data_IF_695606249626
#
_entry.id   IF_695606249626
#
_cell.length_a   1.000
_cell.length_b   1.000
_cell.length_c   1.000
_cell.angle_alpha   90.00
_cell.angle_beta   90.00
_cell.angle_gamma   90.00
#
_symmetry.space_group_name_H-M   'P 1'
#
loop_
_entity.id
_entity.type
_entity.pdbx_description
1 polymer ?
#
# COMPACT_ATOMS: atom_id res chain seq x y z
N UNK A 1 -12.17 -5.32 -39.14
CA UNK A 1 -12.66 -6.09 -37.81
C UNK A 1 -11.22 -6.17 -37.06
N UNK A 2 -11.17 -5.05 -35.68
CA UNK A 2 -10.10 -5.18 -34.45
C UNK A 2 -10.12 -4.08 -34.19
N UNK A 3 -10.53 -3.10 -34.62
CA UNK A 3 -9.60 -1.85 -34.05
C UNK A 3 -10.58 -1.34 -32.82
N UNK A 4 -11.65 -1.51 -32.28
CA UNK A 4 -11.64 -1.47 -30.90
C UNK A 4 -11.49 -2.05 -30.01
N UNK A 5 -10.94 -3.60 -30.39
CA UNK A 5 -10.61 -4.62 -29.45
C UNK A 5 -9.03 -3.73 -28.27
N UNK A 6 -8.12 -3.25 -29.11
CA UNK A 6 -7.05 -3.08 -28.45
C UNK A 6 -7.19 -1.86 -27.58
N UNK A 7 -8.06 -0.78 -27.70
CA UNK A 7 -8.17 0.40 -27.06
C UNK A 7 -8.94 -0.34 -25.71
N UNK A 8 -9.93 -0.83 -26.18
CA UNK A 8 -11.01 -1.60 -24.88
C UNK A 8 -9.95 -2.25 -23.76
N UNK A 9 -9.08 -3.15 -24.79
CA UNK A 9 -8.08 -3.88 -23.74
C UNK A 9 -7.03 -3.10 -22.58
N UNK A 10 -6.38 -2.24 -23.48
CA UNK A 10 -5.99 -1.05 -22.95
C UNK A 10 -6.52 -0.37 -21.68
N UNK A 11 -7.25 0.15 -22.21
CA UNK A 11 -8.34 0.64 -20.81
C UNK A 11 -8.78 -0.24 -19.27
N UNK A 12 -9.09 -1.50 -20.00
CA UNK A 12 -9.12 -2.29 -18.88
C UNK A 12 -8.12 -2.85 -17.97
N UNK A 13 -6.75 -2.21 -18.51
CA UNK A 13 -5.37 -2.44 -17.98
C UNK A 13 -5.19 -1.16 -16.82
N UNK A 14 -5.67 -0.19 -18.14
CA UNK A 14 -5.38 1.46 -16.93
C UNK A 14 -6.27 1.32 -15.27
N UNK A 15 -7.45 0.99 -15.93
CA UNK A 15 -8.50 0.88 -14.91
C UNK A 15 -8.06 -0.15 -13.90
N UNK A 16 -7.50 -1.70 -14.14
CA UNK A 16 -7.05 -2.46 -13.42
C UNK A 16 -5.82 -2.04 -12.37
N UNK A 17 -5.44 -1.32 -12.79
CA UNK A 17 -3.95 -0.49 -12.33
C UNK A 17 -4.51 0.47 -11.47
N UNK A 18 -5.52 1.48 -11.88
CA UNK A 18 -5.45 2.32 -10.66
C UNK A 18 -6.30 1.81 -9.44
N UNK A 19 -7.58 1.27 -10.12
CA UNK A 19 -8.31 0.16 -8.73
C UNK A 19 -7.18 -0.49 -7.80
N UNK A 20 -6.40 -1.25 -8.03
CA UNK A 20 -5.28 -2.19 -7.37
C UNK A 20 -4.22 -0.94 -6.68
N UNK A 21 -3.79 0.22 -7.43
CA UNK A 21 -3.10 1.07 -7.02
C UNK A 21 -3.69 1.11 -5.71
N UNK A 22 -4.96 1.91 -5.48
CA UNK A 22 -5.42 3.12 -4.46
C UNK A 22 -6.31 1.79 -3.74
N UNK A 23 -6.48 0.59 -4.09
CA UNK A 23 -6.66 -0.35 -3.01
C UNK A 23 -6.01 -0.90 -2.22
N UNK A 24 -4.09 -0.69 -2.53
CA UNK A 24 -2.88 -1.40 -2.08
C UNK A 24 -3.28 -0.54 -0.51
N UNK A 25 -3.10 1.02 -0.42
CA UNK A 25 -2.85 1.65 0.33
C UNK A 25 -4.72 1.47 1.63
N UNK A 26 -5.94 0.93 0.98
CA UNK A 26 -6.52 0.75 2.13
C UNK A 26 -6.99 -0.54 2.78
N UNK A 27 -5.94 -1.56 1.93
CA UNK A 27 -5.74 -2.92 2.34
C UNK A 27 -4.73 -2.65 3.72
N UNK A 28 -3.76 -2.05 3.41
CA UNK A 28 -2.94 -2.07 4.78
C UNK A 28 -3.22 -1.31 5.78
N UNK A 29 -4.45 -0.84 6.03
CA UNK A 29 -4.92 0.15 7.07
C UNK A 29 -5.61 -0.71 7.20
N UNK A 30 -6.35 -1.35 6.87
CA UNK A 30 -7.76 -2.49 6.92
C UNK A 30 -7.04 -3.59 7.77
N UNK A 31 -6.18 -3.82 7.81
CA UNK A 31 -5.31 -5.19 8.23
C UNK A 31 -5.17 -6.11 7.17
N UNK A 32 -6.27 -5.96 6.16
CA UNK A 32 -6.38 -6.76 5.02
C UNK A 32 -5.12 -7.79 4.25
N UNK A 33 -3.64 -7.45 4.87
CA UNK A 33 -2.72 -8.45 4.16
C UNK A 33 -2.27 -9.26 5.10
N UNK A 34 -2.07 -9.95 4.12
CA UNK A 34 -1.94 -11.85 4.53
C UNK A 34 -0.62 -11.78 5.42
N UNK A 35 -0.72 -11.95 6.91
CA UNK A 35 0.38 -12.09 7.98
C UNK A 35 0.38 -13.88 7.87
N UNK A 36 1.76 -13.78 8.55
CA UNK A 36 1.89 -15.35 9.28
C UNK A 36 1.41 -15.10 10.51
N UNK A 37 0.12 -15.49 10.60
CA UNK A 37 -0.28 -15.48 11.74
C UNK A 37 0.48 -16.95 12.46
N UNK A 38 0.58 -17.88 12.31
CA UNK A 38 1.04 -18.55 12.80
C UNK A 38 2.36 -18.40 13.95
N UNK A 39 3.21 -17.16 13.46
CA UNK A 39 4.55 -16.82 14.61
C UNK A 39 3.98 -15.75 15.20
N UNK A 40 2.87 -15.53 15.47
CA UNK A 40 2.12 -14.53 16.82
C UNK A 40 1.33 -15.73 17.44
N UNK A 41 0.64 -16.66 17.27
CA UNK A 41 -0.44 -17.62 18.06
C UNK A 41 0.04 -17.25 19.53
N UNK A 42 0.90 -17.67 20.20
CA UNK A 42 1.35 -17.75 21.08
C UNK A 42 2.23 -16.44 21.59
N UNK A 43 2.12 -15.54 21.18
CA UNK A 43 2.98 -14.00 21.32
C UNK A 43 2.27 -12.90 22.08
N UNK A 44 3.04 -12.67 22.89
CA UNK A 44 2.92 -11.55 24.05
C UNK A 44 1.77 -10.21 23.29
N UNK A 45 0.98 -9.42 22.93
CA UNK A 45 0.49 -8.48 22.59
C UNK A 45 1.29 -7.38 22.50
N UNK A 46 2.46 -7.44 23.13
CA UNK A 46 3.40 -6.03 23.13
C UNK A 46 4.39 -6.76 22.05
N UNK A 47 4.91 -7.61 22.33
CA UNK A 47 6.02 -8.71 21.20
C UNK A 47 5.40 -8.55 19.99
N UNK A 48 4.06 -8.52 19.38
CA UNK A 48 4.06 -8.08 18.45
C UNK A 48 3.91 -7.27 17.83
N UNK A 49 3.10 -6.05 18.90
CA UNK A 49 3.45 -4.51 18.15
C UNK A 49 4.81 -3.76 18.25
N UNK A 50 5.56 -4.87 18.96
CA UNK A 50 7.33 -4.39 18.59
C UNK A 50 7.92 -4.87 17.44
N UNK A 51 7.64 -6.37 17.12
CA UNK A 51 7.65 -6.71 15.72
C UNK A 51 7.16 -5.97 14.48
N UNK A 52 6.32 -5.46 15.02
CA UNK A 52 5.51 -4.77 13.53
C UNK A 52 6.09 -3.19 13.63
N UNK A 53 6.75 -2.89 14.84
CA UNK A 53 6.98 -1.31 14.95
C UNK A 53 8.66 -1.75 13.79
N UNK A 54 9.09 -2.80 14.25
CA UNK A 54 10.57 -2.81 13.70
C UNK A 54 10.55 -2.93 12.25
N UNK A 55 9.11 -4.04 11.95
CA UNK A 55 9.08 -4.15 10.71
C UNK A 55 8.50 -2.86 9.49
N UNK A 56 7.67 -2.36 10.08
CA UNK A 56 7.23 -0.93 9.52
C UNK A 56 8.52 -0.07 9.68
N UNK A 57 9.38 0.17 10.26
CA UNK A 57 10.90 1.29 10.63
C UNK A 57 11.81 0.88 9.28
N UNK A 58 12.12 -0.78 9.24
CA UNK A 58 13.05 -1.12 8.70
C UNK A 58 12.90 -1.50 7.30
N UNK A 59 12.17 -1.74 7.01
CA UNK A 59 11.24 -2.41 6.05
C UNK A 59 10.52 -1.61 4.99
N UNK A 60 9.27 -1.56 5.68
CA UNK A 60 8.19 -1.10 4.95
C UNK A 60 8.33 0.48 4.61
N UNK A 61 9.03 1.26 5.38
CA UNK A 61 9.18 2.63 5.39
C UNK A 61 10.62 2.97 4.00
N UNK A 62 11.91 2.23 4.27
CA UNK A 62 12.83 2.20 3.13
C UNK A 62 11.82 1.52 1.87
N UNK A 63 11.52 0.64 1.73
CA UNK A 63 10.54 -0.05 0.76
C UNK A 63 9.87 0.92 0.05
N UNK A 64 8.96 1.84 0.67
CA UNK A 64 7.63 2.48 0.42
C UNK A 64 8.19 3.91 -0.66
N UNK A 65 9.73 4.36 0.29
CA UNK A 65 10.07 5.59 0.03
C UNK A 65 11.00 5.28 -1.57
N UNK A 66 11.65 3.82 -1.52
CA UNK A 66 12.39 3.13 -2.96
C UNK A 66 11.39 3.58 -4.10
N UNK A 67 10.07 2.68 -3.58
CA UNK A 67 9.44 2.25 -4.76
C UNK A 67 8.70 3.88 -5.60
N UNK A 68 8.42 4.59 -4.50
CA UNK A 68 7.93 5.82 -4.67
C UNK A 68 8.63 6.52 -5.51
N UNK A 69 10.12 6.89 -5.25
CA UNK A 69 11.34 7.42 -6.03
C UNK A 69 11.48 7.15 -7.37
N UNK A 70 11.42 5.76 -7.52
CA UNK A 70 12.04 4.84 -8.80
C UNK A 70 9.98 5.04 -9.61
N UNK A 71 8.95 5.30 -8.87
CA UNK A 71 7.78 5.31 -9.63
C UNK A 71 7.83 6.49 -10.03
N UNK A 72 8.01 7.39 -9.20
CA UNK A 72 7.73 8.93 -9.79
C UNK A 72 8.85 9.45 -10.89
N UNK A 73 9.49 8.83 -10.64
CA UNK A 73 10.79 8.51 -12.33
C UNK A 73 10.29 8.39 -13.41
N UNK A 74 9.55 7.11 -13.36
CA UNK A 74 9.30 6.62 -14.74
C UNK A 74 7.95 7.33 -15.31
N UNK A 75 6.95 7.55 -13.97
CA UNK A 75 5.86 8.53 -14.54
C UNK A 75 6.54 9.96 -14.78
N UNK A 76 7.43 10.68 -14.79
CA UNK A 76 7.92 11.87 -15.23
C UNK A 76 8.49 11.70 -16.47
N UNK A 77 8.87 10.89 -16.32
CA UNK A 77 9.72 10.43 -18.14
C UNK A 77 8.89 9.95 -18.94
N UNK A 78 7.33 9.07 -18.81
CA UNK A 78 6.34 9.24 -19.35
C UNK A 78 5.24 10.19 -19.57
N UNK A 79 5.62 11.48 -18.68
CA UNK A 79 4.96 12.43 -19.08
C UNK A 79 5.65 13.58 -20.24
N UNK A 80 7.06 13.51 -19.62
CA UNK A 80 7.86 14.27 -20.61
C UNK A 80 7.95 13.55 -22.13
N UNK A 81 8.26 13.00 -22.15
CA UNK A 81 7.94 11.94 -23.54
C UNK A 81 7.18 12.02 -24.58
N UNK A 82 5.76 12.17 -23.72
CA UNK A 82 4.50 12.11 -24.08
C UNK A 82 4.12 10.51 -24.72
N UNK A 83 4.85 9.52 -23.74
CA UNK A 83 4.31 8.09 -23.97
C UNK A 83 3.15 7.82 -24.34
N UNK A 84 2.92 7.09 -25.77
CA UNK A 84 1.54 6.68 -26.64
C UNK A 84 2.13 5.13 -26.37
N UNK A 85 0.73 4.31 -26.62
CA UNK A 85 0.82 3.43 -27.24
C UNK A 85 2.22 2.22 -28.17
N UNK A 86 2.74 1.79 -28.10
CA UNK A 86 3.53 1.33 -29.07
C UNK A 86 2.41 0.30 -30.24
N UNK A 87 1.23 0.37 -29.93
CA UNK A 87 0.42 -0.39 -30.87
C UNK A 87 -0.37 1.03 -31.68
N UNK A 88 -0.22 1.24 -33.07
CA UNK A 88 -0.75 1.93 -33.90
C UNK A 88 -2.53 2.70 -33.78
N UNK A 89 -3.25 1.52 -32.92
CA UNK A 89 -4.72 2.14 -32.47
C UNK A 89 -4.32 1.90 -30.91
N UNK A 90 -3.36 2.12 -30.52
CA UNK A 90 -3.62 2.10 -28.60
C UNK A 90 -3.93 3.63 -28.36
N UNK A 91 -4.02 3.53 -26.76
CA UNK A 91 -4.42 4.82 -26.01
C UNK A 91 -2.78 5.55 -25.66
N UNK A 92 -3.32 6.75 -25.72
CA UNK A 92 -2.23 7.87 -25.71
C UNK A 92 -2.32 7.88 -24.38
N UNK A 93 -1.38 9.14 -23.15
CA UNK A 93 -1.08 9.26 -22.03
C UNK A 93 -1.20 8.24 -21.23
N UNK A 94 0.46 7.30 -21.60
CA UNK A 94 0.99 6.06 -20.67
C UNK A 94 1.60 6.75 -19.54
N UNK A 95 1.58 7.69 -18.97
CA UNK A 95 1.96 8.35 -17.92
C UNK A 95 0.72 8.59 -16.68
N UNK A 96 -0.63 8.56 -17.51
CA UNK A 96 -1.89 8.23 -16.37
C UNK A 96 -1.47 6.89 -14.93
N UNK A 97 -1.74 5.88 -16.21
CA UNK A 97 -1.67 4.38 -15.20
C UNK A 97 -0.46 4.42 -14.87
N UNK A 98 0.79 4.84 -14.95
CA UNK A 98 1.91 5.26 -13.65
C UNK A 98 2.02 6.01 -13.08
N UNK A 99 0.94 7.13 -12.92
CA UNK A 99 0.73 8.03 -11.91
C UNK A 99 -0.27 7.62 -10.99
N UNK A 100 -1.01 6.83 -11.38
CA UNK A 100 -1.77 5.97 -10.52
C UNK A 100 -1.00 5.01 -9.79
N UNK A 101 -0.37 4.33 -10.05
CA UNK A 101 0.95 3.49 -9.06
C UNK A 101 1.41 4.48 -8.40
N UNK A 102 2.16 5.57 -8.37
CA UNK A 102 2.62 6.89 -7.54
C UNK A 102 1.80 7.01 -6.45
N UNK A 103 0.59 7.14 -6.89
CA UNK A 103 -0.81 7.81 -5.77
C UNK A 103 -0.73 6.68 -5.06
N UNK A 104 -0.81 5.51 -5.25
CA UNK A 104 -1.22 4.35 -4.98
C UNK A 104 -0.26 4.40 -3.18
N UNK A 105 0.63 3.88 -3.88
CA UNK A 105 2.37 4.03 -3.44
C UNK A 105 2.54 5.42 -2.44
N UNK A 106 1.86 6.52 -2.39
CA UNK A 106 2.13 7.68 -1.62
C UNK A 106 0.69 7.47 -0.75
N UNK A 107 -0.49 6.34 -0.82
CA UNK A 107 -1.41 6.23 -0.05
C UNK A 107 -1.03 5.01 1.13
N UNK A 108 -0.07 4.04 0.25
CA UNK A 108 0.33 2.96 1.13
C UNK A 108 1.57 3.51 2.43
N UNK A 109 2.71 4.70 1.58
CA UNK A 109 3.22 5.30 3.19
C UNK A 109 2.61 5.78 3.58
N UNK A 110 1.31 6.41 3.93
CA UNK A 110 0.66 7.30 4.70
C UNK A 110 0.13 6.49 5.81
N UNK A 111 -0.22 4.91 4.77
CA UNK A 111 -0.55 3.78 5.77
C UNK A 111 0.09 3.54 6.78
N UNK A 112 1.51 2.85 6.31
CA UNK A 112 2.70 2.36 7.19
C UNK A 112 2.66 3.70 7.98
N UNK A 113 3.16 4.84 7.88
CA UNK A 113 3.38 5.86 8.57
C UNK A 113 2.30 5.88 10.16
N UNK A 114 0.47 5.85 9.37
CA UNK A 114 -0.36 5.41 10.47
C UNK A 114 0.13 4.14 11.18
N UNK A 115 0.30 3.02 10.99
CA UNK A 115 0.64 2.09 11.88
C UNK A 115 1.73 2.31 12.63
N UNK A 116 2.64 2.54 12.23
CA UNK A 116 3.93 3.33 13.01
C UNK A 116 3.33 3.97 14.31
N UNK A 117 3.02 5.12 13.82
CA UNK A 117 2.10 6.16 15.03
C UNK A 117 1.28 5.21 15.94
N UNK A 118 0.91 4.50 15.73
CA UNK A 118 0.28 3.44 16.28
C UNK A 118 0.34 2.61 17.41
N UNK A 119 1.56 2.32 16.60
CA UNK A 119 2.85 1.22 17.50
C UNK A 119 3.51 2.07 18.69
N UNK A 120 3.84 2.96 17.99
CA UNK A 120 4.53 4.01 18.89
C UNK A 120 3.53 4.67 20.32
N UNK A 121 2.65 5.20 19.98
CA UNK A 121 1.79 5.16 21.39
C UNK A 121 1.30 4.05 22.05
N UNK A 122 0.96 2.45 21.46
CA UNK A 122 0.50 1.89 22.39
C UNK A 122 1.89 1.13 23.43
N UNK A 123 3.16 0.75 22.30
CA UNK A 123 4.59 0.90 23.16
C UNK A 123 4.83 1.97 24.53
N UNK A 124 4.88 2.90 24.28
CA UNK A 124 5.23 4.39 25.03
C UNK A 124 4.39 5.23 25.31
N UNK A 125 3.40 5.17 24.73
CA UNK A 125 2.54 6.34 24.96
C UNK A 125 2.04 6.39 26.66
N UNK A 126 1.15 6.90 26.77
CA UNK A 126 0.30 7.21 27.95
C UNK A 126 -0.79 5.71 28.40
N UNK A 127 -1.31 5.09 29.45
CA UNK A 127 -2.00 3.87 29.21
C UNK A 127 -3.30 4.15 29.28
N UNK A 128 -3.83 5.47 29.26
CA UNK A 128 -5.50 5.69 28.95
C UNK A 128 -5.79 6.19 27.60
N UNK A 129 -4.32 5.94 26.53
CA UNK A 129 -4.54 6.45 24.95
C UNK A 129 -4.08 4.74 24.41
N UNK A 130 -4.13 3.97 24.63
CA UNK A 130 -3.68 2.09 24.63
C UNK A 130 -4.45 1.82 23.94
N UNK A 131 -5.98 1.79 24.63
CA UNK A 131 -7.62 2.05 23.75
C UNK A 131 -7.62 1.96 22.72
N UNK A 132 -7.32 3.40 22.72
CA UNK A 132 -7.31 4.30 21.60
C UNK A 132 -6.39 3.62 20.14
N UNK A 133 -5.45 3.64 20.52
CA UNK A 133 -3.97 3.45 19.66
C UNK A 133 -3.94 1.74 19.50
N UNK A 134 -4.73 0.92 20.43
CA UNK A 134 -4.76 -0.42 19.69
C UNK A 134 -4.49 -0.82 18.15
N UNK A 135 -3.12 -1.22 17.69
CA UNK A 135 -2.97 -1.30 16.35
C UNK A 135 -4.02 -2.54 15.80
N UNK A 136 -4.31 -2.84 14.82
CA UNK A 136 -5.65 -3.80 13.74
C UNK A 136 -4.76 -5.35 14.19
N UNK A 137 -3.73 -5.39 14.49
CA UNK A 137 -3.19 -7.09 14.52
C UNK A 137 -3.27 -7.40 15.74
N UNK A 138 -4.09 -6.31 16.87
CA UNK A 138 -4.00 -6.88 18.26
C UNK A 138 -6.11 -6.96 18.45
N UNK A 139 -6.29 -5.99 17.82
CA UNK A 139 -7.94 -6.02 17.50
C UNK A 139 -7.74 -7.35 16.78
N UNK A 140 -7.85 -7.73 16.02
CA UNK A 140 -8.34 -9.05 15.30
C UNK A 140 -7.76 -10.33 15.83
N UNK A 141 -6.84 -9.96 16.74
CA UNK A 141 -6.71 -11.44 18.21
C UNK A 141 -7.82 -11.41 18.62
N UNK A 142 -8.02 -10.60 19.29
CA UNK A 142 -9.49 -10.35 20.49
C UNK A 142 -10.53 -10.30 20.07
N UNK A 143 -11.10 -9.95 18.62
CA UNK A 143 -12.15 -10.98 17.91
C UNK A 143 -12.13 -12.13 17.76
N UNK A 144 -11.09 -13.11 17.47
CA UNK A 144 -11.02 -14.16 16.87
C UNK A 144 -10.79 -15.22 18.46
N UNK A 145 -10.44 -14.19 19.58
CA UNK A 145 -10.67 -15.42 20.70
C UNK A 145 -12.03 -14.92 21.41
N UNK A 146 -13.04 -14.09 21.47
CA UNK A 146 -14.15 -14.43 21.66
C UNK A 146 -15.45 -15.26 20.80
#
# INVERSE_FOLDING_TARGET
PGMGSTKLQELEWHLHTALFSFWLGAAYIHNAHVRIDIAYINAKPRTIVFAEFIGCLFFAIPSCLLAIYFSADVTWEAWVDNEASPSSNGLPFRWIPKGCITAGLILLFAGVLSVLMRSVVYLYGDPSLRGRATPAVIASKVEASS
#
